data_IF_866791442358
#
_entry.id   IF_866791442358
#
_cell.length_a   1.000
_cell.length_b   1.000
_cell.length_c   1.000
_cell.angle_alpha   90.00
_cell.angle_beta   90.00
_cell.angle_gamma   90.00
#
_symmetry.space_group_name_H-M   'P 1'
#
loop_
_entity.id
_entity.type
_entity.pdbx_description
1 polymer ?
#
# COMPACT_ATOMS: atom_id res chain seq x y z
N UNK A 1 -19.81 -14.17 9.02
CA UNK A 1 -20.89 -13.38 8.27
C UNK A 1 -21.37 -12.51 9.33
N UNK A 2 -21.84 -12.82 10.38
CA UNK A 2 -22.31 -11.55 11.05
C UNK A 2 -21.55 -10.86 11.70
N UNK A 3 -20.01 -10.94 12.37
CA UNK A 3 -19.09 -9.96 12.34
C UNK A 3 -18.14 -9.84 11.97
N UNK A 4 -18.22 -10.19 10.50
CA UNK A 4 -17.47 -8.90 8.86
C UNK A 4 -18.90 -8.17 8.55
N UNK A 5 -20.44 -8.40 8.74
CA UNK A 5 -20.83 -7.11 8.81
C UNK A 5 -20.86 -6.34 8.96
N UNK A 6 -20.79 -6.73 10.57
CA UNK A 6 -20.52 -5.71 11.56
C UNK A 6 -19.21 -4.74 11.72
N UNK A 7 -18.12 -5.34 11.38
CA UNK A 7 -17.04 -5.02 10.45
C UNK A 7 -17.00 -3.56 9.34
N UNK A 8 -17.48 -4.29 8.74
CA UNK A 8 -17.40 -3.35 7.34
C UNK A 8 -18.58 -2.56 7.53
N UNK A 9 -19.82 -2.27 8.89
CA UNK A 9 -20.45 -1.40 9.00
C UNK A 9 -19.77 0.24 10.02
N UNK A 10 -18.53 -0.60 10.76
CA UNK A 10 -18.06 0.01 11.56
C UNK A 10 -17.16 1.17 10.66
N UNK A 11 -15.95 0.10 9.85
CA UNK A 11 -15.32 1.35 8.60
C UNK A 11 -16.37 2.04 8.37
N UNK A 12 -17.51 1.93 7.68
CA UNK A 12 -18.33 3.20 7.02
C UNK A 12 -19.07 3.96 7.61
N UNK A 13 -18.82 3.98 8.91
CA UNK A 13 -19.02 4.81 9.68
C UNK A 13 -17.77 5.77 10.00
N UNK A 14 -16.91 5.05 9.99
CA UNK A 14 -15.75 5.90 10.91
C UNK A 14 -15.44 6.98 9.37
N UNK A 15 -15.19 6.23 8.24
CA UNK A 15 -14.99 7.17 7.03
C UNK A 15 -16.24 8.02 6.57
N UNK A 16 -17.26 8.00 7.21
CA UNK A 16 -18.18 8.89 6.66
C UNK A 16 -17.78 10.23 7.94
N UNK A 17 -17.51 9.95 8.72
CA UNK A 17 -17.22 10.53 10.28
C UNK A 17 -15.92 11.44 9.60
N UNK A 18 -14.83 10.56 8.76
CA UNK A 18 -13.75 11.68 8.42
C UNK A 18 -13.97 12.77 7.44
N UNK A 19 -15.06 11.80 6.68
CA UNK A 19 -15.44 12.85 5.44
C UNK A 19 -16.12 13.59 5.56
N UNK A 20 -17.07 13.70 6.77
CA UNK A 20 -17.90 14.73 7.41
C UNK A 20 -17.38 15.78 8.51
N UNK A 21 -16.23 15.61 9.03
CA UNK A 21 -15.90 16.68 9.99
C UNK A 21 -14.70 17.55 9.37
N UNK A 22 -13.90 17.10 8.51
CA UNK A 22 -12.71 18.02 7.92
C UNK A 22 -12.20 18.75 8.82
N UNK A 23 -12.27 18.76 9.89
CA UNK A 23 -11.03 19.58 11.16
C UNK A 23 -9.61 18.73 11.19
N UNK A 24 -8.99 19.39 10.56
CA UNK A 24 -7.21 19.14 11.11
C UNK A 24 -7.04 18.03 11.92
N UNK A 25 -7.55 18.22 13.19
CA UNK A 25 -6.94 17.81 14.51
C UNK A 25 -7.62 16.64 15.11
N UNK A 26 -9.02 15.96 13.98
CA UNK A 26 -9.49 15.19 14.72
C UNK A 26 -9.73 14.22 13.76
N UNK A 27 -9.36 13.94 12.39
CA UNK A 27 -9.43 13.68 11.40
C UNK A 27 -8.23 12.21 11.58
N UNK A 28 -6.88 12.96 11.59
CA UNK A 28 -6.00 11.74 12.04
C UNK A 28 -6.15 10.62 13.20
N UNK A 29 -7.16 11.10 14.18
CA UNK A 29 -7.45 10.11 15.03
C UNK A 29 -8.13 8.89 14.69
N UNK A 30 -9.09 9.38 14.10
CA UNK A 30 -9.99 8.59 13.29
C UNK A 30 -10.12 8.01 12.25
N UNK A 31 -8.56 8.12 11.61
CA UNK A 31 -7.67 7.47 10.68
C UNK A 31 -6.75 6.65 11.07
N UNK A 32 -6.35 6.75 12.80
CA UNK A 32 -5.87 6.00 13.43
C UNK A 32 -6.85 4.88 13.82
N UNK A 33 -7.99 5.23 14.33
CA UNK A 33 -8.82 4.14 14.63
C UNK A 33 -9.34 3.36 13.63
N UNK A 34 -9.47 3.94 12.21
CA UNK A 34 -9.69 3.35 11.05
C UNK A 34 -9.07 2.54 10.27
N UNK A 35 -7.74 2.83 10.67
CA UNK A 35 -6.21 2.08 10.22
C UNK A 35 -6.36 0.39 11.26
N UNK A 36 -6.49 0.29 12.60
CA UNK A 36 -6.97 -0.40 13.18
C UNK A 36 -7.75 -1.49 13.47
N UNK A 37 -9.16 -0.79 12.75
CA UNK A 37 -10.25 -1.73 12.39
C UNK A 37 -9.60 -3.01 11.15
N UNK A 38 -8.71 -1.82 10.15
CA UNK A 38 -8.18 -3.00 9.10
C UNK A 38 -7.42 -4.00 9.19
N UNK A 39 -6.74 -4.07 10.50
CA UNK A 39 -5.88 -4.99 10.84
C UNK A 39 -6.80 -6.37 10.96
N UNK A 40 -7.87 -5.99 11.46
CA UNK A 40 -9.07 -7.77 11.66
C UNK A 40 -9.78 -7.54 10.74
N UNK A 41 -9.96 -7.38 9.58
CA UNK A 41 -10.62 -7.51 8.24
C UNK A 41 -10.13 -8.58 7.20
N UNK A 42 -10.97 -8.75 7.01
CA UNK A 42 -10.48 -10.00 5.48
C UNK A 42 -10.10 -8.97 4.24
N UNK A 43 -9.14 -10.36 3.82
CA UNK A 43 -7.77 -9.36 2.79
C UNK A 43 -8.51 -8.67 1.71
N UNK A 44 -9.52 -8.84 0.95
CA UNK A 44 -9.97 -8.28 -0.19
C UNK A 44 -10.80 -7.16 0.40
N UNK A 45 -11.23 -6.68 1.64
CA UNK A 45 -12.15 -5.16 2.04
C UNK A 45 -10.72 -4.90 2.51
N UNK A 46 -9.88 -5.28 3.33
CA UNK A 46 -8.08 -4.61 3.66
C UNK A 46 -7.98 -4.07 2.38
N UNK A 47 -7.61 -4.32 1.85
CA UNK A 47 -7.26 -3.73 0.33
C UNK A 47 -7.55 -2.42 -0.01
N UNK A 48 -8.76 -2.55 -0.36
CA UNK A 48 -9.60 -1.38 -0.79
C UNK A 48 -9.78 0.03 0.24
N UNK A 49 -9.92 -1.04 1.89
CA UNK A 49 -10.07 0.14 2.23
C UNK A 49 -8.66 0.60 2.75
N UNK A 50 -7.57 -0.17 2.56
CA UNK A 50 -6.55 0.37 2.93
C UNK A 50 -6.22 1.51 1.76
N UNK A 51 -6.07 1.26 0.30
CA UNK A 51 -6.19 2.05 -0.82
C UNK A 51 -6.55 3.31 -0.67
N UNK A 52 -8.10 3.45 0.24
CA UNK A 52 -8.84 4.76 0.39
C UNK A 52 -7.50 5.61 1.21
N UNK A 53 -8.12 5.41 2.84
CA UNK A 53 -7.15 5.40 3.74
C UNK A 53 -5.41 6.19 3.16
N UNK A 54 -4.71 5.57 2.57
CA UNK A 54 -3.86 5.41 2.12
C UNK A 54 -3.88 6.93 0.85
N UNK A 55 -4.81 7.28 0.13
CA UNK A 55 -5.23 7.95 -0.26
C UNK A 55 -5.08 9.77 -0.07
N UNK A 56 -6.45 9.38 1.14
CA UNK A 56 -6.80 10.38 1.91
C UNK A 56 -4.98 11.06 3.43
N UNK A 57 -4.29 9.94 3.31
CA UNK A 57 -3.08 10.56 4.11
C UNK A 57 -2.28 10.96 3.49
N UNK A 58 -2.39 10.61 2.25
CA UNK A 58 -1.53 11.19 1.16
C UNK A 58 -1.51 13.10 0.63
N UNK A 59 -2.89 12.90 0.48
CA UNK A 59 -3.74 14.52 0.04
C UNK A 59 -3.98 14.88 1.57
N UNK A 60 -3.39 14.86 2.67
CA UNK A 60 -3.02 15.46 4.28
C UNK A 60 -1.65 15.99 3.83
N UNK A 61 -1.00 15.11 3.64
CA UNK A 61 0.64 15.44 3.55
C UNK A 61 1.01 16.52 2.14
N UNK A 62 -0.37 16.65 1.22
CA UNK A 62 -0.16 18.00 0.18
C UNK A 62 -0.23 18.62 0.83
N UNK A 63 -1.79 18.57 1.59
CA UNK A 63 -1.97 20.02 2.25
C UNK A 63 -1.17 20.79 2.76
N UNK A 64 -0.37 20.07 3.65
CA UNK A 64 0.65 20.56 4.97
C UNK A 64 -0.33 20.12 6.02
N UNK A 65 -0.90 18.87 6.37
CA UNK A 65 -1.70 18.92 7.55
C UNK A 65 -1.42 17.59 8.25
N UNK A 66 -0.62 17.52 9.37
CA UNK A 66 -0.30 17.06 10.45
C UNK A 66 0.74 15.86 9.75
N UNK A 67 1.43 16.21 8.80
CA UNK A 67 2.44 15.70 8.28
C UNK A 67 3.03 14.75 8.34
N UNK A 68 3.65 14.46 9.56
CA UNK A 68 4.83 13.24 10.26
C UNK A 68 3.70 12.31 10.68
N UNK A 69 2.50 12.87 11.02
CA UNK A 69 1.10 11.76 11.95
C UNK A 69 0.63 10.88 10.20
N UNK A 70 0.40 11.85 8.99
CA UNK A 70 -0.49 11.44 8.00
C UNK A 70 0.49 10.65 7.31
N UNK A 71 1.72 11.05 6.62
CA UNK A 71 3.09 10.39 6.52
C UNK A 71 3.44 8.91 6.92
N UNK A 72 3.20 8.61 8.28
CA UNK A 72 3.92 7.79 9.09
C UNK A 72 2.77 6.59 8.59
N UNK A 73 1.06 7.18 8.75
CA UNK A 73 -0.11 6.36 8.70
C UNK A 73 -0.07 6.04 7.01
N UNK A 74 0.65 6.51 6.19
CA UNK A 74 0.74 6.15 4.57
C UNK A 74 1.51 4.90 4.66
N UNK A 75 2.66 5.39 5.33
CA UNK A 75 4.10 4.29 5.35
C UNK A 75 2.89 2.82 5.86
N UNK A 76 2.66 3.04 7.09
CA UNK A 76 1.88 1.70 7.67
C UNK A 76 1.25 0.68 6.93
N UNK A 77 0.23 1.99 5.77
CA UNK A 77 -0.56 0.97 4.87
C UNK A 77 0.13 0.02 3.99
N UNK A 78 1.33 0.89 3.38
CA UNK A 78 2.07 -0.11 2.84
C UNK A 78 2.42 -1.14 3.07
N UNK A 79 3.29 -1.48 4.35
CA UNK A 79 3.72 -2.44 5.22
C UNK A 79 2.25 -3.33 5.42
N UNK A 80 1.24 -2.92 6.01
CA UNK A 80 0.03 -3.91 6.48
C UNK A 80 -0.32 -4.53 4.53
N UNK A 81 -0.20 -4.07 3.74
CA UNK A 81 -0.53 -4.68 2.58
C UNK A 81 0.75 -5.01 1.85
N UNK A 82 2.35 -5.19 2.53
CA UNK A 82 3.18 -5.61 1.84
C UNK A 82 3.19 -7.45 1.47
N UNK A 83 2.92 -7.78 2.64
CA UNK A 83 2.76 -9.17 2.08
C UNK A 83 2.00 -9.87 1.11
N UNK A 84 0.72 -8.96 0.54
CA UNK A 84 0.25 -9.19 -0.77
C UNK A 84 0.20 -8.95 -1.85
N UNK A 85 1.06 -7.47 -1.50
CA UNK A 85 0.60 -6.49 -3.00
C UNK A 85 2.23 -6.64 -2.88
N UNK A 86 3.20 -7.11 -4.00
CA UNK A 86 4.29 -6.79 -4.24
C UNK A 86 4.62 -5.24 -4.74
N UNK A 87 3.77 -4.68 -5.02
CA UNK A 87 3.85 -2.66 -5.21
C UNK A 87 4.32 -2.08 -4.01
N UNK A 88 2.89 -2.81 -3.37
CA UNK A 88 3.54 -2.19 -1.45
C UNK A 88 4.43 -2.28 -1.18
N UNK A 89 4.86 -3.56 -0.91
CA UNK A 89 6.30 -4.23 -0.97
C UNK A 89 7.67 -3.41 -1.36
N UNK A 90 7.56 -3.16 -2.15
CA UNK A 90 8.51 -2.49 -3.54
C UNK A 90 8.64 -0.71 -2.42
N UNK A 91 7.72 -0.17 -2.60
CA UNK A 91 7.20 0.70 -2.09
C UNK A 91 7.79 1.16 -0.65
N UNK A 92 7.04 0.27 0.25
CA UNK A 92 7.65 -0.14 1.51
C UNK A 92 9.18 -0.28 1.88
N UNK A 93 9.93 -1.11 1.03
CA UNK A 93 11.13 -1.13 1.09
C UNK A 93 11.99 0.28 1.05
N UNK A 94 11.60 1.22 0.04
CA UNK A 94 12.37 2.49 -0.33
C UNK A 94 12.02 3.61 0.41
N UNK A 95 10.88 3.00 1.55
CA UNK A 95 10.05 4.41 2.25
C UNK A 95 11.33 5.19 2.74
N UNK A 96 12.05 4.60 3.65
CA UNK A 96 13.00 5.63 4.44
C UNK A 96 14.12 5.70 3.55
N UNK A 97 14.47 5.61 2.46
CA UNK A 97 15.57 5.23 1.71
C UNK A 97 15.94 7.05 1.15
N UNK A 98 17.05 7.60 0.68
CA UNK A 98 17.54 8.29 0.22
C UNK A 98 16.73 8.69 -1.60
N UNK A 99 16.05 9.81 -2.21
CA UNK A 99 15.86 9.78 -3.26
C UNK A 99 16.82 8.88 -4.34
N UNK A 100 17.88 9.51 -3.99
CA UNK A 100 19.70 8.83 -4.64
C UNK A 100 19.34 7.49 -4.82
N UNK A 101 18.91 6.60 -3.69
CA UNK A 101 19.03 5.32 -3.44
C UNK A 101 18.04 4.33 -3.95
N UNK A 102 16.91 5.28 -4.34
CA UNK A 102 15.47 4.51 -4.34
C UNK A 102 15.63 3.96 -6.02
N UNK A 103 15.17 2.42 -6.04
CA UNK A 103 15.32 1.90 -7.11
C UNK A 103 13.68 1.93 -7.71
N UNK A 104 12.77 2.09 -7.64
CA UNK A 104 11.41 1.48 -8.30
C UNK A 104 10.55 2.62 -7.90
N UNK A 105 10.74 3.18 -7.02
CA UNK A 105 9.83 4.68 -6.99
C UNK A 105 10.00 5.48 -8.47
N UNK A 106 11.42 6.26 -8.58
CA UNK A 106 11.56 7.28 -9.43
C UNK A 106 11.44 6.17 -10.95
N UNK A 107 11.00 4.89 -10.87
CA UNK A 107 10.61 4.33 -12.24
C UNK A 107 9.59 3.28 -12.36
N UNK A 108 8.89 3.53 -11.33
CA UNK A 108 7.71 2.98 -10.90
C UNK A 108 6.56 3.04 -12.25
N UNK A 109 6.78 4.21 -12.55
CA UNK A 109 5.84 4.40 -13.80
C UNK A 109 5.59 3.37 -14.96
N UNK A 110 6.79 2.62 -15.46
CA UNK A 110 7.32 1.77 -16.44
C UNK A 110 7.57 0.41 -15.50
N UNK A 111 7.64 0.46 -14.54
CA UNK A 111 8.39 -0.79 -13.38
C UNK A 111 7.10 -1.38 -13.18
N UNK A 112 6.14 -0.75 -12.36
CA UNK A 112 4.81 -1.50 -12.61
C UNK A 112 3.80 -2.19 -12.95
N UNK A 113 4.16 -2.25 -14.12
CA UNK A 113 3.79 -3.34 -15.27
C UNK A 113 4.96 -4.59 -14.93
N UNK A 114 5.97 -4.58 -14.42
CA UNK A 114 6.65 -5.98 -14.36
C UNK A 114 6.37 -6.49 -13.38
N UNK A 115 6.42 -5.38 -11.85
CA UNK A 115 5.67 -5.55 -10.43
C UNK A 115 4.30 -6.65 -10.77
N UNK A 116 3.07 -5.70 -11.37
CA UNK A 116 1.95 -6.23 -11.87
C UNK A 116 2.05 -8.50 -12.29
N UNK A 117 3.26 -8.37 -13.24
CA UNK A 117 3.09 -9.32 -13.73
C UNK A 117 3.69 -10.15 -12.93
N UNK A 118 5.12 -10.21 -12.06
CA UNK A 118 5.19 -10.97 -11.27
C UNK A 118 4.35 -11.05 -10.30
N UNK A 119 3.02 -10.22 -9.54
CA UNK A 119 2.35 -10.64 -8.82
C UNK A 119 1.54 -11.26 -9.28
N UNK A 120 0.21 -11.25 -10.61
CA UNK A 120 -0.16 -12.21 -11.69
C UNK A 120 0.47 -13.27 -11.46
N UNK A 121 1.95 -13.60 -11.70
CA UNK A 121 2.67 -15.12 -11.20
C UNK A 121 2.65 -15.70 -10.39
N UNK A 122 2.65 -14.92 -9.00
CA UNK A 122 2.58 -15.23 -8.08
C UNK A 122 0.98 -15.74 -7.50
N UNK A 123 0.00 -15.06 -8.30
CA UNK A 123 -1.02 -15.39 -7.97
C UNK A 123 -2.32 -16.53 -8.21
N UNK A 124 -1.46 -16.87 -9.65
CA UNK A 124 -1.25 -18.15 -10.13
C UNK A 124 -2.42 -18.47 -11.36
N UNK A 125 -2.13 -16.79 -11.79
CA UNK A 125 -2.95 -16.45 -12.74
C UNK A 125 -2.11 -16.62 -14.25
N UNK A 126 -0.79 -16.77 -13.89
CA UNK A 126 0.27 -17.15 -15.34
C UNK A 126 1.08 -18.00 -14.69
N UNK A 127 1.14 -19.15 -15.76
CA UNK A 127 2.00 -19.80 -14.96
C UNK A 127 3.57 -19.97 -15.70
N UNK A 128 3.88 -19.22 -16.82
CA UNK A 128 5.12 -18.83 -17.25
C UNK A 128 5.04 -17.20 -17.44
N UNK A 129 6.18 -16.58 -16.99
CA UNK A 129 6.54 -15.39 -17.48
C UNK A 129 8.01 -15.16 -17.90
N UNK A 130 7.97 -14.40 -19.19
CA UNK A 130 9.32 -14.04 -20.02
C UNK A 130 9.36 -12.47 -19.71
N UNK A 131 10.24 -11.88 -19.00
CA UNK A 131 10.72 -10.74 -19.03
C UNK A 131 11.79 -10.31 -19.92
N UNK A 132 11.59 -9.86 -21.22
CA UNK A 132 12.84 -8.93 -22.01
C UNK A 132 12.64 -7.39 -21.38
N UNK A 133 13.73 -7.05 -21.31
CA UNK A 133 13.45 -5.49 -21.05
C UNK A 133 15.05 -5.29 -21.39
N UNK A 134 15.36 -4.11 -21.68
CA UNK A 134 16.46 -3.44 -22.07
C UNK A 134 17.74 -3.42 -21.22
N UNK A 135 19.25 -3.96 -21.10
CA UNK A 135 19.99 -3.91 -20.39
C UNK A 135 20.15 -2.84 -19.53
N UNK A 136 20.68 -2.57 -18.33
CA UNK A 136 20.76 -1.54 -17.10
C UNK A 136 19.35 -0.77 -16.71
N UNK A 137 18.25 -1.26 -16.70
CA UNK A 137 16.76 -0.71 -16.64
C UNK A 137 16.28 -1.44 -14.84
N UNK A 138 17.37 -2.53 -14.61
CA UNK A 138 17.16 -2.84 -13.34
C UNK A 138 16.40 -4.08 -13.25
N UNK A 139 16.59 -4.90 -13.93
CA UNK A 139 15.77 -6.22 -14.32
C UNK A 139 16.32 -7.24 -13.42
N UNK A 140 17.46 -7.63 -12.97
CA UNK A 140 18.03 -8.24 -11.57
C UNK A 140 17.75 -7.51 -10.65
N UNK A 141 17.90 -6.55 -10.00
CA UNK A 141 17.17 -5.48 -8.92
C UNK A 141 15.72 -6.22 -8.54
N UNK A 142 15.17 -5.98 -9.79
CA UNK A 142 13.42 -6.10 -9.14
C UNK A 142 13.18 -7.77 -9.21
N UNK A 143 13.60 -8.44 -9.82
CA UNK A 143 13.85 -9.94 -9.62
C UNK A 143 14.70 -9.77 -8.34
N UNK A 144 15.67 -9.95 -7.73
CA UNK A 144 15.42 -10.16 -6.35
C UNK A 144 14.77 -9.88 -5.43
N UNK A 145 14.33 -8.49 -5.68
CA UNK A 145 13.21 -8.03 -4.54
C UNK A 145 12.12 -8.86 -4.39
N UNK A 146 12.01 -9.43 -5.86
CA UNK A 146 10.85 -10.29 -5.86
C UNK A 146 10.87 -11.90 -5.43
N UNK A 147 12.51 -12.39 -5.39
CA UNK A 147 12.71 -13.61 -4.62
C UNK A 147 12.71 -13.46 -2.76
N UNK A 148 12.97 -11.86 -2.64
CA UNK A 148 13.13 -11.79 -1.09
C UNK A 148 11.29 -11.72 -0.72
N UNK A 149 10.78 -10.96 -1.65
CA UNK A 149 9.57 -11.09 -1.10
C UNK A 149 8.58 -12.45 -1.10
N UNK A 150 8.49 -13.62 -1.85
CA UNK A 150 7.86 -14.48 -2.26
C UNK A 150 8.90 -15.20 -0.88
N UNK A 151 9.73 -15.19 -0.52
CA UNK A 151 10.47 -15.91 0.84
C UNK A 151 10.04 -15.09 1.85
N UNK A 152 9.51 -14.12 2.00
CA UNK A 152 9.08 -13.46 3.47
C UNK A 152 7.49 -13.29 4.01
N UNK A 153 7.03 -13.59 2.71
CA UNK A 153 5.40 -13.88 2.94
C UNK A 153 5.05 -14.88 3.71
#
# INVERSE_FOLDING_TARGET
>A
MEEQAKMEELLNKIRKTIEETGSADGDIEACEDYFSALRHCERQEQAENCLWLRKYAEDKVREGVEVERFFSLAKRTYLLMAPYDFDSYLIYLEWDRPVEERFYQPRRKIMRRVADALQRLTDGELDELFLSMPPRVGKTSMLMFYCTWLVGR
#
